data_IF_107373108101
#
_entry.id   IF_107373108101
#
_cell.length_a   1.000
_cell.length_b   1.000
_cell.length_c   1.000
_cell.angle_alpha   90.00
_cell.angle_beta   90.00
_cell.angle_gamma   90.00
#
_symmetry.space_group_name_H-M   'P 1'
#
loop_
_entity.id
_entity.type
_entity.pdbx_description
1 polymer ?
#
# COMPACT_ATOMS: atom_id res chain seq x y z
N UNK A 1 4.04 6.41 -88.44
CA UNK A 1 3.16 7.29 -87.84
C UNK A 1 1.59 5.83 -87.47
N UNK A 2 1.19 5.39 -86.91
CA UNK A 2 1.28 4.90 -85.67
C UNK A 2 1.27 3.74 -85.07
N UNK A 3 2.39 3.24 -84.11
CA UNK A 3 2.42 2.19 -83.32
C UNK A 3 2.33 2.27 -82.10
N UNK A 4 1.35 1.56 -81.01
CA UNK A 4 1.14 1.39 -79.99
C UNK A 4 0.36 -0.38 -79.45
N UNK A 5 1.08 -1.05 -79.55
CA UNK A 5 1.73 -1.82 -78.15
C UNK A 5 0.66 -1.81 -77.24
N UNK A 6 0.83 -3.54 -77.10
CA UNK A 6 0.02 -4.16 -76.11
C UNK A 6 1.09 -4.24 -74.71
N UNK A 7 0.59 -3.77 -73.50
CA UNK A 7 0.74 -3.77 -72.43
C UNK A 7 0.48 -5.77 -71.45
N UNK A 8 1.46 -6.36 -71.24
CA UNK A 8 1.41 -7.53 -70.68
C UNK A 8 1.12 -7.14 -69.08
N UNK A 9 0.57 -7.17 -68.46
CA UNK A 9 0.62 -6.63 -67.08
C UNK A 9 1.61 -7.69 -66.25
N UNK A 10 2.07 -7.72 -65.71
CA UNK A 10 3.11 -8.38 -64.93
C UNK A 10 2.65 -7.95 -63.16
N UNK A 11 1.75 -8.38 -62.48
CA UNK A 11 1.66 -8.43 -61.07
C UNK A 11 2.73 -9.13 -60.16
N UNK A 12 3.18 -7.59 -59.57
CA UNK A 12 3.85 -7.80 -58.74
C UNK A 12 3.06 -8.56 -57.14
N UNK A 13 3.73 -10.17 -56.91
CA UNK A 13 3.22 -10.50 -55.58
C UNK A 13 3.78 -9.62 -54.92
N UNK A 14 3.62 -9.07 -53.81
CA UNK A 14 3.59 -7.99 -52.55
C UNK A 14 3.58 -9.13 -51.56
N UNK A 15 4.52 -9.70 -51.22
CA UNK A 15 4.43 -11.01 -49.93
C UNK A 15 3.89 -9.70 -48.62
N UNK A 16 2.56 -9.37 -48.16
CA UNK A 16 2.12 -8.92 -47.13
C UNK A 16 2.79 -9.54 -45.83
N UNK A 17 4.03 -8.83 -45.43
CA UNK A 17 4.41 -9.03 -43.60
C UNK A 17 3.31 -8.46 -42.90
N UNK A 18 2.30 -9.08 -42.41
CA UNK A 18 1.63 -8.51 -41.00
C UNK A 18 2.18 -8.29 -39.86
N UNK A 19 2.83 -7.36 -39.81
CA UNK A 19 3.59 -7.27 -38.42
C UNK A 19 2.11 -7.42 -37.25
N UNK A 20 2.24 -8.48 -35.95
CA UNK A 20 1.18 -8.60 -35.56
C UNK A 20 1.21 -7.42 -34.60
N UNK A 21 0.18 -6.00 -34.43
CA UNK A 21 -0.03 -5.79 -32.96
C UNK A 21 0.98 -4.35 -32.90
N UNK A 22 0.84 -2.74 -33.66
CA UNK A 22 1.13 -1.67 -32.95
C UNK A 22 0.01 -1.81 -31.56
N UNK A 23 1.39 -2.32 -30.28
CA UNK A 23 1.31 -2.23 -29.11
C UNK A 23 1.31 -0.12 -28.80
N UNK A 24 -0.23 -0.13 -28.38
CA UNK A 24 -0.38 1.14 -27.97
C UNK A 24 1.15 1.94 -26.75
N UNK A 25 2.02 2.20 -27.32
CA UNK A 25 3.17 1.84 -26.40
C UNK A 25 3.28 3.76 -26.43
N UNK A 26 2.26 4.48 -26.10
CA UNK A 26 2.17 6.02 -25.48
C UNK A 26 2.24 5.62 -24.03
N UNK A 27 2.88 6.37 -23.27
CA UNK A 27 2.84 6.86 -21.98
C UNK A 27 1.17 6.94 -22.04
N UNK A 28 0.79 7.38 -20.48
CA UNK A 28 -0.82 7.77 -20.28
C UNK A 28 -0.44 8.48 -19.41
N UNK A 29 -0.18 9.84 -20.57
CA UNK A 29 0.21 11.42 -20.12
C UNK A 29 -1.10 11.80 -19.73
N UNK A 30 -2.08 11.47 -20.23
CA UNK A 30 -3.59 12.36 -19.94
C UNK A 30 -4.45 11.65 -18.73
N UNK A 31 -3.89 10.24 -18.34
CA UNK A 31 -4.31 9.54 -17.01
C UNK A 31 -3.87 9.68 -15.89
N UNK A 32 -2.52 10.36 -15.72
CA UNK A 32 -1.42 10.47 -14.20
C UNK A 32 -1.01 12.23 -14.32
N UNK A 33 -1.89 13.05 -15.26
CA UNK A 33 -1.50 14.37 -15.48
C UNK A 33 0.44 14.63 -15.22
N UNK A 34 1.03 13.49 -15.73
CA UNK A 34 2.18 13.78 -15.92
C UNK A 34 2.93 14.71 -17.28
N UNK A 35 3.84 15.47 -17.29
CA UNK A 35 4.20 16.70 -18.10
C UNK A 35 5.92 16.20 -18.19
N UNK A 36 6.31 15.56 -18.86
CA UNK A 36 7.97 15.48 -19.27
C UNK A 36 8.91 16.35 -20.72
N UNK A 37 10.04 16.94 -20.46
CA UNK A 37 10.62 16.93 -21.09
C UNK A 37 10.66 16.11 -22.47
N UNK A 38 11.88 16.23 -23.59
CA UNK A 38 11.78 15.58 -24.39
C UNK A 38 12.73 14.02 -24.40
N UNK A 39 14.09 14.13 -23.64
CA UNK A 39 14.64 13.57 -23.02
C UNK A 39 13.93 12.35 -22.37
N UNK A 40 13.33 13.38 -21.15
CA UNK A 40 13.40 12.23 -20.03
C UNK A 40 11.45 11.62 -20.88
N UNK A 41 10.67 12.20 -21.35
CA UNK A 41 10.01 11.07 -22.14
C UNK A 41 10.68 9.89 -22.47
N UNK A 42 11.50 9.85 -23.35
CA UNK A 42 12.03 8.72 -23.71
C UNK A 42 12.52 7.56 -22.98
N UNK A 43 13.61 8.61 -21.63
CA UNK A 43 13.55 7.58 -20.55
C UNK A 43 12.19 6.72 -19.31
N UNK A 44 10.79 7.47 -19.67
CA UNK A 44 10.04 7.11 -19.10
C UNK A 44 9.22 5.83 -19.72
N UNK A 45 9.20 6.22 -21.14
CA UNK A 45 8.82 5.42 -22.43
C UNK A 45 9.08 4.60 -22.00
N UNK A 46 10.95 3.85 -22.23
CA UNK A 46 11.67 2.71 -21.74
C UNK A 46 11.32 1.69 -20.81
N UNK A 47 11.00 3.03 -19.63
CA UNK A 47 10.97 2.81 -17.85
C UNK A 47 9.43 1.67 -18.16
N UNK A 48 8.64 2.41 -19.18
CA UNK A 48 6.53 1.80 -19.14
C UNK A 48 7.13 0.67 -19.87
N UNK A 49 7.86 0.82 -20.95
CA UNK A 49 7.49 -0.56 -21.97
C UNK A 49 8.06 -2.21 -21.12
N UNK A 50 9.39 -1.19 -20.29
CA UNK A 50 9.79 -2.74 -19.69
C UNK A 50 9.09 -3.29 -18.80
N UNK A 51 8.27 -2.42 -17.96
CA UNK A 51 7.38 -2.58 -16.79
C UNK A 51 6.24 -3.17 -17.67
N UNK A 52 5.43 -2.55 -18.58
CA UNK A 52 4.65 -3.84 -19.36
C UNK A 52 4.85 -4.61 -19.83
N UNK A 53 6.16 -5.29 -19.96
CA UNK A 53 6.49 -6.60 -20.33
C UNK A 53 6.79 -7.69 -19.28
N UNK A 54 7.01 -6.66 -18.17
CA UNK A 54 7.00 -7.82 -16.84
C UNK A 54 5.67 -8.21 -16.92
N UNK A 55 4.67 -7.29 -16.79
CA UNK A 55 3.46 -6.96 -16.44
C UNK A 55 2.93 -8.94 -17.42
N UNK A 56 3.01 -7.93 -18.56
CA UNK A 56 2.27 -9.57 -19.38
C UNK A 56 3.31 -10.46 -19.47
N UNK A 57 4.32 -10.92 -19.21
CA UNK A 57 4.97 -12.26 -18.68
C UNK A 57 4.93 -12.18 -17.60
N UNK A 58 4.33 -11.88 -16.67
CA UNK A 58 4.19 -12.75 -14.76
C UNK A 58 2.44 -13.06 -15.55
N UNK A 59 1.43 -12.11 -16.11
CA UNK A 59 0.30 -12.21 -16.52
C UNK A 59 -0.18 -13.77 -17.13
N UNK A 60 0.79 -14.34 -18.13
CA UNK A 60 0.42 -15.33 -18.85
C UNK A 60 1.37 -16.72 -18.12
N UNK A 61 1.86 -16.73 -17.23
CA UNK A 61 1.98 -17.45 -15.95
C UNK A 61 0.73 -17.71 -15.72
N UNK A 62 1.25 -18.61 -14.29
CA UNK A 62 0.24 -19.50 -13.26
C UNK A 62 0.27 -18.84 -12.25
N UNK A 63 -0.31 -18.24 -11.56
CA UNK A 63 0.07 -17.03 -10.16
C UNK A 63 -1.24 -16.88 -9.49
N UNK A 64 -0.94 -16.72 -8.11
CA UNK A 64 -2.23 -16.45 -7.34
C UNK A 64 -2.71 -15.03 -7.53
N UNK A 65 -1.69 -13.83 -8.24
CA UNK A 65 -2.34 -12.90 -8.42
C UNK A 65 -1.76 -12.20 -9.75
N UNK A 66 -2.49 -10.97 -10.16
CA UNK A 66 -2.18 -10.81 -11.29
C UNK A 66 -1.08 -9.34 -11.60
N UNK A 67 -0.53 -8.71 -12.17
CA UNK A 67 -0.29 -7.15 -12.21
C UNK A 67 -0.80 -6.67 -13.28
N UNK A 68 -0.67 -5.14 -12.72
CA UNK A 68 -1.36 -4.77 -13.90
C UNK A 68 -0.65 -2.37 -14.03
N UNK A 69 -1.01 -2.09 -14.98
CA UNK A 69 -0.80 -0.85 -15.44
C UNK A 69 -0.85 0.33 -14.40
N UNK A 70 -0.46 1.37 -13.67
CA UNK A 70 -0.53 1.84 -12.61
C UNK A 70 -0.14 3.38 -12.57
N UNK A 71 -0.27 4.26 -11.30
CA UNK A 71 0.38 5.62 -11.44
C UNK A 71 1.96 5.42 -11.38
N UNK A 72 2.27 3.70 -11.05
CA UNK A 72 3.81 3.86 -10.87
C UNK A 72 4.73 2.82 -12.07
N UNK A 73 4.00 2.80 -13.11
CA UNK A 73 4.14 1.94 -14.15
C UNK A 73 5.60 2.69 -14.92
N UNK A 74 6.35 3.64 -15.01
CA UNK A 74 7.19 4.69 -15.82
C UNK A 74 8.02 4.87 -14.45
N UNK A 75 8.21 4.13 -13.48
CA UNK A 75 9.15 4.17 -12.67
C UNK A 75 10.14 2.86 -11.87
N UNK A 76 11.52 3.41 -12.30
CA UNK A 76 12.05 2.10 -11.78
C UNK A 76 11.81 2.32 -9.95
N UNK A 77 12.30 0.68 -9.67
CA UNK A 77 11.84 0.35 -8.21
C UNK A 77 12.46 1.03 -7.59
N UNK A 78 13.88 1.33 -8.17
CA UNK A 78 14.75 2.39 -7.48
C UNK A 78 13.96 4.34 -7.10
N UNK A 79 13.83 4.37 -7.63
CA UNK A 79 12.74 5.40 -7.61
C UNK A 79 11.50 5.62 -7.19
N UNK A 80 10.91 4.34 -7.20
CA UNK A 80 9.81 4.21 -6.51
C UNK A 80 9.89 4.08 -4.56
N UNK A 81 10.83 3.31 -4.29
CA UNK A 81 11.31 3.00 -2.89
C UNK A 81 11.98 4.41 -2.50
N UNK A 82 12.59 5.52 -3.24
CA UNK A 82 13.32 6.22 -2.85
C UNK A 82 12.19 7.64 -2.30
N UNK A 83 11.17 7.43 -2.91
CA UNK A 83 9.84 8.67 -3.11
C UNK A 83 8.46 8.01 -2.37
N UNK A 84 8.53 6.14 -2.22
CA UNK A 84 7.20 5.80 -1.44
C UNK A 84 7.25 5.07 -0.45
N UNK A 85 8.72 4.82 -0.26
CA UNK A 85 8.65 3.69 0.56
C UNK A 85 10.00 4.56 2.21
N UNK A 86 10.38 3.81 3.15
CA UNK A 86 11.35 4.42 4.14
C UNK A 86 12.79 4.11 3.23
N UNK A 87 13.29 5.08 3.66
CA UNK A 87 14.33 5.52 3.43
C UNK A 87 15.54 4.79 4.24
N UNK A 88 14.96 4.39 5.82
CA UNK A 88 15.64 3.82 6.68
C UNK A 88 15.15 2.39 7.09
N UNK A 89 15.83 1.31 7.71
CA UNK A 89 15.21 0.59 8.06
C UNK A 89 14.84 0.95 10.26
N UNK A 90 13.75 0.63 9.98
CA UNK A 90 12.73 1.50 11.63
C UNK A 90 12.61 0.07 12.59
N UNK A 91 12.93 0.92 13.72
CA UNK A 91 13.15 -0.23 14.46
C UNK A 91 11.87 -1.22 14.96
N UNK A 92 11.68 -1.88 14.63
CA UNK A 92 10.15 -2.56 14.71
C UNK A 92 10.22 -3.67 16.23
N UNK A 93 10.68 -2.98 17.28
CA UNK A 93 10.70 -3.83 18.22
C UNK A 93 9.53 -3.22 18.76
N UNK A 94 8.76 -4.26 19.72
CA UNK A 94 8.09 -4.00 20.46
C UNK A 94 7.88 -2.75 22.04
N UNK A 95 6.95 -2.00 21.70
CA UNK A 95 6.90 -0.85 22.82
C UNK A 95 6.68 -1.86 23.97
N UNK A 96 6.12 -0.74 25.31
CA UNK A 96 5.61 -1.10 26.37
C UNK A 96 4.26 -2.11 26.04
N UNK A 97 3.64 -2.79 26.56
CA UNK A 97 1.86 -3.32 26.23
C UNK A 97 2.38 -4.86 25.34
N UNK A 98 1.75 -5.72 25.88
CA UNK A 98 1.92 -7.20 24.98
C UNK A 98 0.18 -7.80 25.26
N UNK A 99 0.14 -7.74 23.76
CA UNK A 99 -1.43 -8.66 23.44
C UNK A 99 -1.40 -10.03 23.99
N UNK A 100 -2.51 -10.28 24.47
CA UNK A 100 -2.65 -11.57 24.75
C UNK A 100 -3.62 -12.25 23.91
N UNK A 101 -3.58 -13.30 23.19
CA UNK A 101 -4.68 -13.61 22.31
C UNK A 101 -5.61 -14.38 23.16
N UNK A 102 -6.50 -14.25 23.02
CA UNK A 102 -7.78 -14.76 23.33
C UNK A 102 -8.00 -17.18 23.56
N UNK A 103 -7.05 -17.25 22.23
CA UNK A 103 -6.82 -18.28 22.02
C UNK A 103 -8.28 -19.25 21.16
N UNK A 104 -9.66 -18.63 21.30
CA UNK A 104 -10.66 -18.69 20.87
C UNK A 104 -10.57 -19.60 19.06
N UNK A 105 -11.88 -19.95 18.56
CA UNK A 105 -11.57 -20.21 17.66
C UNK A 105 -12.24 -19.39 16.54
N UNK A 106 -11.81 -18.86 15.64
CA UNK A 106 -12.23 -17.57 14.78
C UNK A 106 -12.73 -17.79 13.39
N UNK A 107 -13.80 -16.82 13.07
CA UNK A 107 -14.45 -17.32 12.10
C UNK A 107 -13.50 -17.81 10.68
N UNK A 108 -14.01 -18.07 9.52
CA UNK A 108 -13.07 -18.34 8.43
C UNK A 108 -12.58 -17.12 7.80
N UNK A 109 -13.74 -15.91 7.94
CA UNK A 109 -13.32 -14.85 7.09
C UNK A 109 -14.22 -13.52 8.01
N UNK A 110 -13.52 -12.37 8.08
CA UNK A 110 -13.60 -11.13 8.53
C UNK A 110 -13.48 -10.26 7.51
N UNK A 111 -14.68 -9.32 7.34
CA UNK A 111 -14.25 -7.73 6.34
C UNK A 111 -14.91 -6.77 7.09
N UNK A 112 -13.90 -5.64 8.06
CA UNK A 112 -14.38 -4.70 9.03
C UNK A 112 -15.29 -3.76 8.02
N UNK A 113 -15.34 -3.52 6.79
CA UNK A 113 -15.87 -2.77 5.66
C UNK A 113 -17.56 -2.99 5.28
N UNK A 114 -17.77 -4.82 5.83
CA UNK A 114 -18.96 -5.78 5.40
C UNK A 114 -19.54 -5.36 7.07
N UNK A 115 -18.98 -5.25 8.23
CA UNK A 115 -19.57 -4.93 9.45
C UNK A 115 -19.89 -3.72 10.29
N UNK A 116 -20.00 -2.78 9.21
CA UNK A 116 -20.11 -1.89 9.22
C UNK A 116 -19.35 -0.61 8.72
N UNK A 117 -19.73 1.18 9.27
CA UNK A 117 -18.97 2.07 9.17
C UNK A 117 -17.52 1.88 9.65
N UNK A 118 -16.96 1.10 9.68
CA UNK A 118 -15.44 1.43 10.80
C UNK A 118 -14.59 1.38 9.98
N UNK A 119 -14.50 1.71 8.38
CA UNK A 119 -12.99 1.93 8.01
C UNK A 119 -13.36 2.69 6.72
N UNK A 120 -12.31 3.94 7.40
CA UNK A 120 -12.24 5.47 6.58
C UNK A 120 -12.20 4.71 4.47
N UNK A 121 -12.41 5.86 3.74
CA UNK A 121 -12.25 5.85 2.43
C UNK A 121 -10.36 5.59 1.92
N UNK A 122 -10.33 5.12 1.33
CA UNK A 122 -8.52 5.09 0.92
C UNK A 122 -7.98 6.57 0.51
N UNK A 123 -6.96 6.90 1.14
CA UNK A 123 -6.28 7.94 0.94
C UNK A 123 -5.20 7.45 -0.02
N UNK A 124 -3.98 8.98 0.08
CA UNK A 124 -2.75 8.62 -0.87
C UNK A 124 -1.92 9.61 -0.13
N UNK A 125 -0.93 8.64 -0.01
CA UNK A 125 0.60 9.60 0.58
C UNK A 125 1.26 10.21 -0.10
N UNK A 126 1.55 10.07 -1.76
CA UNK A 126 2.10 10.87 -2.32
C UNK A 126 3.70 10.49 -2.25
N UNK A 127 4.17 11.31 -3.31
CA UNK A 127 5.95 10.81 -2.80
C UNK A 127 6.25 10.77 -1.37
N UNK A 128 5.69 10.53 -0.65
CA UNK A 128 6.58 10.52 0.67
C UNK A 128 6.44 9.41 1.47
N UNK A 129 7.54 8.84 1.99
CA UNK A 129 7.59 7.51 2.75
C UNK A 129 6.74 7.47 4.45
N UNK A 130 5.44 7.85 4.16
CA UNK A 130 4.78 8.23 5.92
C UNK A 130 3.39 7.56 5.29
N UNK A 131 3.81 6.23 4.97
CA UNK A 131 2.63 5.29 5.13
C UNK A 131 2.08 4.74 6.75
N UNK A 132 3.60 4.65 7.68
CA UNK A 132 3.46 4.55 8.77
C UNK A 132 2.35 5.21 9.65
N UNK A 133 1.91 6.48 9.02
CA UNK A 133 1.10 7.73 9.30
C UNK A 133 -0.42 7.51 9.08
N UNK A 134 -0.39 6.52 7.93
CA UNK A 134 -2.07 6.30 7.22
C UNK A 134 -2.39 4.77 7.57
N UNK A 135 -1.63 4.24 7.94
CA UNK A 135 -1.69 3.11 8.91
C UNK A 135 -1.95 3.13 10.28
N UNK A 136 -1.44 4.17 10.95
CA UNK A 136 -1.85 4.66 12.01
C UNK A 136 -3.03 5.24 12.33
N UNK A 137 -3.55 6.29 11.56
CA UNK A 137 -4.56 6.87 11.17
C UNK A 137 -5.48 6.23 10.91
N UNK A 138 -5.42 5.15 9.72
CA UNK A 138 -6.82 4.25 9.53
C UNK A 138 -7.41 2.94 10.91
N UNK A 139 -5.99 2.76 11.47
CA UNK A 139 -6.75 1.84 12.62
C UNK A 139 -7.18 2.83 13.76
N UNK A 140 -6.44 3.85 13.95
CA UNK A 140 -7.10 4.53 15.09
C UNK A 140 -8.43 5.11 15.20
N UNK A 141 -8.59 5.56 13.38
CA UNK A 141 -10.33 5.67 12.75
C UNK A 141 -11.01 4.76 13.13
N UNK A 142 -10.03 3.18 12.92
CA UNK A 142 -11.44 2.06 12.57
C UNK A 142 -11.92 1.19 14.16
N UNK A 143 -10.78 1.72 15.61
CA UNK A 143 -11.26 1.78 16.56
C UNK A 143 -11.60 2.55 17.43
N UNK A 144 -11.69 3.79 16.95
CA UNK A 144 -12.72 5.04 17.42
C UNK A 144 -14.13 4.86 17.07
N UNK A 145 -14.39 4.10 15.67
CA UNK A 145 -15.81 3.89 15.32
C UNK A 145 -16.12 2.73 15.41
N UNK A 146 -15.45 1.66 16.20
CA UNK A 146 -16.35 0.47 17.19
C UNK A 146 -16.65 0.76 18.24
N UNK A 147 -15.79 1.66 18.70
CA UNK A 147 -16.23 2.22 20.19
C UNK A 147 -17.11 2.79 20.58
N UNK A 148 -17.38 4.29 19.16
CA UNK A 148 -18.11 5.16 19.97
C UNK A 148 -19.37 5.15 18.44
N UNK A 149 -18.98 4.51 17.64
CA UNK A 149 -19.99 4.43 16.19
C UNK A 149 -19.49 5.90 15.38
N UNK A 150 -18.57 6.73 15.59
CA UNK A 150 -18.03 7.90 14.98
C UNK A 150 -16.58 7.51 13.98
N UNK A 151 -16.66 7.55 12.66
CA UNK A 151 -15.74 7.64 11.76
C UNK A 151 -15.51 8.68 11.72
N UNK A 152 -13.80 9.49 11.92
CA UNK A 152 -13.71 10.32 12.22
C UNK A 152 -12.26 10.29 11.37
N UNK A 153 -12.21 10.83 9.69
CA UNK A 153 -10.61 11.32 9.38
C UNK A 153 -9.44 12.15 9.99
N UNK A 154 -8.96 11.37 10.58
CA UNK A 154 -7.71 11.67 11.40
C UNK A 154 -6.40 12.66 10.18
N UNK A 155 -5.51 13.07 10.98
CA UNK A 155 -4.90 13.98 10.68
C UNK A 155 -3.06 13.36 9.93
N UNK A 156 -2.96 12.28 9.14
CA UNK A 156 -1.61 11.82 9.06
C UNK A 156 -0.36 12.94 9.05
N UNK A 157 -0.83 13.97 9.07
CA UNK A 157 0.25 15.24 8.47
C UNK A 157 0.82 15.76 10.32
N UNK A 158 -0.25 15.34 11.13
CA UNK A 158 0.09 15.81 12.60
C UNK A 158 1.10 14.55 12.63
N UNK A 159 1.03 13.49 12.64
CA UNK A 159 2.15 12.42 12.65
C UNK A 159 3.79 13.12 12.01
N UNK A 160 3.79 13.16 11.18
CA UNK A 160 4.42 13.35 9.63
C UNK A 160 5.16 14.56 10.77
N UNK A 161 5.00 15.58 11.32
CA UNK A 161 5.20 16.98 11.64
C UNK A 161 5.80 16.94 12.82
N UNK A 162 5.27 15.97 13.93
CA UNK A 162 5.06 15.83 15.37
C UNK A 162 5.83 14.85 16.28
N UNK A 163 5.66 13.77 15.56
CA UNK A 163 5.81 12.10 16.34
C UNK A 163 7.53 12.23 16.09
N UNK A 164 8.41 12.79 15.79
CA UNK A 164 9.85 12.70 16.29
C UNK A 164 10.86 12.50 17.51
N UNK A 165 10.11 12.89 18.76
CA UNK A 165 10.95 12.15 19.86
C UNK A 165 10.20 10.91 20.04
N UNK A 166 9.24 10.20 19.28
CA UNK A 166 9.00 8.81 19.39
C UNK A 166 10.03 7.93 18.62
N UNK A 167 10.60 8.28 17.93
CA UNK A 167 11.85 7.27 16.25
C UNK A 167 10.59 7.20 15.45
N UNK A 168 10.03 7.96 15.38
CA UNK A 168 9.49 8.28 14.32
C UNK A 168 10.10 9.71 12.71
N UNK A 169 10.49 9.40 11.69
CA UNK A 169 11.18 10.09 11.00
C UNK A 169 10.73 10.58 9.22
N UNK A 170 9.50 11.50 9.98
CA UNK A 170 8.18 12.09 9.00
C UNK A 170 8.02 11.77 7.41
N UNK A 171 8.70 11.51 6.27
CA UNK A 171 8.68 11.17 5.44
C UNK A 171 9.89 10.10 5.19
N UNK A 172 10.51 10.10 5.92
CA UNK A 172 11.76 9.23 5.87
C UNK A 172 11.32 7.47 6.24
N UNK A 173 10.12 7.53 7.32
CA UNK A 173 9.70 6.09 7.49
C UNK A 173 8.98 6.85 9.19
N UNK A 174 8.66 5.65 9.84
CA UNK A 174 7.82 5.52 10.92
C UNK A 174 7.67 3.88 11.31
N UNK A 175 6.75 4.26 12.45
CA UNK A 175 5.92 2.74 13.26
C UNK A 175 4.78 3.09 13.54
N UNK A 176 3.75 2.16 13.38
CA UNK A 176 2.21 2.15 14.14
C UNK A 176 2.46 2.43 15.76
N UNK A 177 2.86 1.69 15.94
CA UNK A 177 3.22 1.51 17.15
C UNK A 177 3.84 2.73 18.43
N UNK A 178 4.93 3.41 17.50
CA UNK A 178 5.70 4.47 17.98
C UNK A 178 4.50 5.63 17.87
N UNK A 179 3.43 5.43 16.71
CA UNK A 179 2.65 7.18 16.52
C UNK A 179 1.61 6.73 17.56
N UNK A 180 1.56 5.75 17.88
CA UNK A 180 0.34 5.37 19.24
C UNK A 180 0.69 5.92 20.27
N UNK A 181 2.22 5.89 20.67
CA UNK A 181 2.70 5.87 21.43
C UNK A 181 2.51 7.59 21.38
N UNK A 182 3.08 8.16 20.50
CA UNK A 182 2.82 9.54 20.20
C UNK A 182 1.31 10.48 20.74
N UNK A 183 0.35 9.66 20.25
CA UNK A 183 -0.75 10.46 20.48
C UNK A 183 -1.18 10.11 22.08
N UNK A 184 -0.83 9.16 21.97
CA UNK A 184 -1.03 8.67 23.99
C UNK A 184 -0.69 9.47 24.87
N UNK A 185 0.82 10.21 24.63
CA UNK A 185 1.52 11.10 25.76
C UNK A 185 1.41 12.30 25.26
N UNK A 186 0.82 12.40 23.93
CA UNK A 186 0.94 14.25 23.13
C UNK A 186 -0.55 14.14 23.56
N UNK A 187 -1.68 13.39 24.27
CA UNK A 187 -2.66 14.00 24.58
C UNK A 187 -3.69 14.00 23.20
N UNK A 188 -3.70 13.26 22.32
CA UNK A 188 -4.60 13.29 21.26
C UNK A 188 -3.99 13.84 19.75
N UNK A 189 -4.60 13.36 18.49
CA UNK A 189 -4.56 13.57 17.09
C UNK A 189 -5.84 14.40 16.62
N UNK A 190 -4.91 15.71 16.07
CA UNK A 190 -6.48 16.25 15.30
C UNK A 190 -6.77 16.08 14.12
N UNK A 191 -7.97 16.02 13.59
CA UNK A 191 -8.78 15.44 12.17
C UNK A 191 -7.98 16.05 10.89
N UNK A 192 -7.72 15.40 9.84
CA UNK A 192 -7.68 15.97 8.72
C UNK A 192 -8.04 17.25 7.98
N UNK A 193 -9.61 17.65 8.40
CA UNK A 193 -9.57 18.90 8.46
C UNK A 193 -9.13 19.98 9.03
N UNK A 194 -8.76 19.56 10.45
CA UNK A 194 -7.93 20.66 11.22
C UNK A 194 -6.20 20.88 10.82
N UNK A 195 -6.26 19.84 10.33
CA UNK A 195 -4.21 19.65 9.87
C UNK A 195 -4.42 18.62 8.62
N UNK A 196 -4.31 19.59 7.84
CA UNK A 196 -4.47 18.46 6.38
C UNK A 196 -3.07 18.06 6.05
N UNK A 197 -3.09 16.81 5.17
CA UNK A 197 -1.58 15.99 4.62
C UNK A 197 -1.53 16.76 3.71
N UNK A 198 -0.10 17.45 3.38
CA UNK A 198 0.78 17.85 2.62
C UNK A 198 1.87 17.06 1.89
N UNK A 199 2.08 15.64 2.24
CA UNK A 199 3.01 14.66 1.58
C UNK A 199 4.21 15.32 1.61
N UNK A 200 4.88 16.05 2.41
CA UNK A 200 5.99 16.51 2.56
C UNK A 200 6.45 16.88 4.64
N UNK A 201 7.34 17.22 4.92
CA UNK A 201 7.53 17.47 6.52
C UNK A 201 7.33 19.23 6.32
N UNK A 202 6.90 19.37 7.58
CA UNK A 202 6.32 20.56 8.07
C UNK A 202 6.60 20.96 9.38
N UNK A 203 6.34 22.46 10.17
CA UNK A 203 6.63 22.29 11.42
C UNK A 203 5.56 21.97 12.12
N UNK A 204 5.87 21.53 13.15
CA UNK A 204 4.57 20.83 13.86
C UNK A 204 3.20 22.07 14.48
N UNK A 205 2.32 21.87 13.86
CA UNK A 205 1.65 23.05 13.97
C UNK A 205 -0.21 22.01 15.03
N UNK A 206 0.32 21.31 16.06
CA UNK A 206 -0.57 20.88 17.09
C UNK A 206 -1.23 21.71 17.82
N UNK A 207 -2.71 21.81 17.74
CA UNK A 207 -3.26 22.45 18.58
C UNK A 207 -4.09 21.24 19.41
N UNK A 208 -4.11 21.35 21.07
CA UNK A 208 -4.42 20.56 21.95
C UNK A 208 -6.38 20.58 21.73
N UNK A 209 -6.73 21.53 22.07
CA UNK A 209 -8.07 21.57 21.76
C UNK A 209 -8.73 21.59 20.71
N UNK A 210 -7.82 21.22 19.35
CA UNK A 210 -8.78 20.45 18.11
C UNK A 210 -8.41 18.85 18.37
N UNK A 211 -7.76 18.11 19.23
CA UNK A 211 -7.48 17.11 19.41
C UNK A 211 -9.24 16.35 19.09
N UNK A 212 -8.55 15.03 18.70
CA UNK A 212 -10.40 14.37 18.53
C UNK A 212 -10.52 13.08 18.34
N UNK A 213 -9.47 12.72 18.38
CA UNK A 213 -8.91 11.26 18.87
C UNK A 213 -7.68 10.76 20.14
N UNK A 214 -7.53 9.81 20.79
CA UNK A 214 -6.85 9.67 21.48
C UNK A 214 -6.46 8.30 21.95
N UNK A 215 -5.73 7.79 22.06
CA UNK A 215 -5.01 6.67 22.78
C UNK A 215 -4.70 6.38 23.92
N UNK A 216 -5.44 5.51 24.71
CA UNK A 216 -5.26 4.89 26.29
C UNK A 216 -4.21 4.28 26.55
N UNK A 217 -3.91 3.38 25.53
CA UNK A 217 -3.10 1.92 25.54
C UNK A 217 -2.61 1.47 24.14
N UNK A 218 -1.02 1.00 23.42
CA UNK A 218 -1.14 0.28 22.61
C UNK A 218 -0.48 -1.40 22.97
N UNK A 219 -1.15 -2.18 22.48
CA UNK A 219 -0.95 -3.51 22.37
C UNK A 219 -0.18 -3.72 21.03
N UNK A 220 0.94 -4.11 21.43
CA UNK A 220 1.73 -5.04 20.42
C UNK A 220 1.67 -6.51 20.35
N UNK A 221 1.49 -6.60 18.90
CA UNK A 221 1.51 -8.20 18.92
C UNK A 221 2.72 -8.72 18.82
N UNK A 222 2.86 -9.79 19.31
CA UNK A 222 4.08 -10.56 19.28
C UNK A 222 4.87 -10.87 18.29
N UNK A 223 6.26 -10.16 17.96
CA UNK A 223 6.75 -10.29 16.83
C UNK A 223 6.59 -11.92 16.28
N UNK A 224 6.36 -11.99 15.01
CA UNK A 224 5.95 -13.52 14.47
C UNK A 224 4.94 -14.37 14.71
N UNK A 225 4.11 -13.52 15.46
CA UNK A 225 2.85 -14.70 15.80
C UNK A 225 1.72 -14.06 15.16
N UNK A 226 1.51 -14.65 13.90
CA UNK A 226 0.66 -13.90 12.95
C UNK A 226 -0.60 -14.65 13.38
N UNK A 227 -0.86 -15.60 14.14
CA UNK A 227 -2.15 -15.79 14.69
C UNK A 227 -2.85 -15.09 15.77
N UNK A 228 -1.70 -14.57 16.69
CA UNK A 228 -1.98 -13.46 17.28
C UNK A 228 -2.73 -12.15 16.68
N UNK A 229 -2.16 -11.64 15.83
CA UNK A 229 -3.00 -11.05 14.31
C UNK A 229 -4.11 -11.11 13.98
N UNK A 230 -4.78 -12.67 13.75
CA UNK A 230 -5.76 -13.21 13.59
C UNK A 230 -6.90 -13.27 14.75
N UNK A 231 -6.24 -13.65 15.93
CA UNK A 231 -7.28 -12.98 16.79
C UNK A 231 -7.88 -11.62 16.93
N UNK A 232 -7.16 -10.86 17.16
CA UNK A 232 -7.11 -9.29 17.24
C UNK A 232 -7.83 -8.93 16.03
N UNK A 233 -8.04 -9.19 14.64
CA UNK A 233 -8.64 -8.93 13.68
C UNK A 233 -10.17 -9.26 13.84
N UNK A 234 -10.14 -10.46 14.45
CA UNK A 234 -11.29 -11.22 14.82
C UNK A 234 -12.19 -10.80 15.73
N UNK A 235 -11.53 -10.04 16.74
CA UNK A 235 -12.49 -10.03 18.00
C UNK A 235 -11.99 -8.45 18.59
N UNK A 236 -11.56 -7.82 18.20
CA UNK A 236 -11.04 -6.17 18.40
C UNK A 236 -11.00 -5.47 17.48
N UNK A 237 -10.41 -4.91 16.09
CA UNK A 237 -10.52 -4.72 15.62
C UNK A 237 -9.54 -4.98 13.84
N UNK A 238 -9.32 -3.71 13.30
CA UNK A 238 -8.47 -3.58 12.14
C UNK A 238 -6.76 -3.15 13.13
N UNK A 239 -5.80 -4.29 12.00
CA UNK A 239 -4.47 -3.95 12.89
C UNK A 239 -3.47 -3.81 11.99
N UNK A 240 -2.86 -2.80 12.15
CA UNK A 240 -1.46 -2.10 11.77
C UNK A 240 -0.48 -3.22 11.21
N UNK A 241 0.06 -2.87 10.35
CA UNK A 241 1.20 -4.19 10.43
C UNK A 241 2.29 -3.52 9.20
N UNK A 242 3.50 -3.84 9.06
CA UNK A 242 4.70 -3.34 8.22
C UNK A 242 5.04 -4.96 7.49
N UNK A 243 5.12 -4.58 6.22
CA UNK A 243 6.08 -5.53 5.81
C UNK A 243 6.82 -4.80 4.57
N UNK A 244 8.09 -5.69 4.00
CA UNK A 244 8.47 -5.75 2.65
C UNK A 244 7.95 -5.55 1.36
N UNK A 245 7.62 -4.16 0.54
CA UNK A 245 7.93 -3.97 -0.59
C UNK A 245 8.78 -4.05 -1.45
N UNK A 246 8.50 -4.87 -2.66
CA UNK A 246 9.24 -5.68 -3.62
C UNK A 246 9.27 -5.21 -4.89
N UNK A 247 9.51 -4.98 -5.82
CA UNK A 247 9.08 -4.66 -7.51
C UNK A 247 8.15 -4.90 -8.40
N UNK A 248 7.90 -6.36 -7.77
CA UNK A 248 6.26 -6.52 -8.52
C UNK A 248 5.18 -6.43 -7.48
N UNK A 249 5.20 -5.96 -5.97
CA UNK A 249 4.44 -5.69 -5.44
C UNK A 249 3.51 -4.15 -6.16
N UNK A 250 4.67 -3.56 -6.54
CA UNK A 250 4.54 -1.97 -6.36
C UNK A 250 3.15 -2.15 -7.87
N UNK A 251 3.53 -3.24 -8.74
CA UNK A 251 2.30 -3.16 -9.74
C UNK A 251 1.50 -4.72 -9.53
N UNK A 252 1.14 -4.99 -8.31
CA UNK A 252 -0.11 -5.33 -8.16
C UNK A 252 -1.42 -4.84 -8.30
N UNK A 253 -2.76 -5.71 -9.02
CA UNK A 253 -3.66 -5.16 -9.52
C UNK A 253 -4.81 -6.53 -8.73
N UNK A 254 -4.76 -7.49 -8.65
CA UNK A 254 -5.27 -8.07 -7.99
C UNK A 254 -5.33 -9.55 -7.53
N UNK A 255 -6.04 -10.17 -6.49
CA UNK A 255 -5.60 -11.52 -6.51
C UNK A 255 -4.58 -12.04 -5.67
N UNK A 256 -4.32 -12.96 -4.27
CA UNK A 256 -3.96 -13.26 -3.29
C UNK A 256 -2.01 -13.35 -3.47
N UNK A 257 -1.43 -11.99 -3.31
CA UNK A 257 0.04 -11.51 -3.45
C UNK A 257 0.57 -12.78 -2.55
N UNK A 258 1.51 -12.92 -2.93
CA UNK A 258 3.30 -14.10 -2.81
C UNK A 258 3.96 -13.45 -3.43
N UNK A 259 5.08 -13.94 -2.49
CA UNK A 259 6.57 -13.66 -3.32
C UNK A 259 7.53 -14.74 -2.71
N UNK A 260 8.30 -15.03 -3.69
CA UNK A 260 9.86 -15.15 -3.36
C UNK A 260 10.68 -14.80 -3.07
N UNK A 261 10.62 -13.59 -3.26
CA UNK A 261 12.06 -12.23 -3.46
C UNK A 261 12.31 -11.69 -2.11
N UNK A 262 10.86 -11.44 -1.42
CA UNK A 262 10.51 -10.61 -0.05
C UNK A 262 11.28 -11.37 0.86
N UNK A 263 11.64 -10.89 1.99
CA UNK A 263 12.02 -11.57 3.27
C UNK A 263 11.44 -11.72 4.19
N UNK A 264 11.51 -12.04 5.48
CA UNK A 264 10.44 -11.93 6.55
C UNK A 264 10.72 -11.37 7.75
N UNK A 265 11.83 -11.04 7.92
CA UNK A 265 12.39 -10.50 8.86
C UNK A 265 12.29 -9.00 8.97
N UNK A 266 12.06 -8.67 10.61
CA UNK A 266 12.39 -6.77 10.94
C UNK A 266 12.97 -6.02 10.28
N UNK A 267 14.11 -6.17 9.89
CA UNK A 267 14.95 -4.95 9.26
C UNK A 267 14.62 -4.78 7.48
N UNK A 268 14.04 -5.77 7.34
CA UNK A 268 13.60 -5.45 5.65
C UNK A 268 12.80 -4.92 5.28
N UNK A 269 11.11 -5.04 6.67
CA UNK A 269 10.00 -4.18 6.22
C UNK A 269 10.43 -2.73 6.00
N UNK A 270 9.02 -2.38 4.87
CA UNK A 270 9.74 -0.85 3.90
C UNK A 270 8.13 -0.36 3.87
N UNK A 271 7.13 -0.73 4.27
CA UNK A 271 5.79 -0.24 4.10
C UNK A 271 4.76 -0.33 5.07
N UNK A 272 4.13 0.39 5.81
CA UNK A 272 3.09 0.10 6.72
C UNK A 272 1.84 0.28 6.24
N UNK A 273 0.97 -0.84 6.29
CA UNK A 273 -0.56 -0.94 5.75
C UNK A 273 -1.44 -1.35 6.98
N UNK A 274 -2.63 -1.63 6.55
CA UNK A 274 -3.87 -2.06 7.56
C UNK A 274 -4.43 -3.51 7.41
N UNK A 275 -4.33 -4.46 8.00
CA UNK A 275 -5.34 -5.42 7.82
C UNK A 275 -6.66 -5.40 8.23
N UNK A 276 -7.65 -5.27 7.45
CA UNK A 276 -8.88 -4.86 7.92
C UNK A 276 -9.49 -6.34 7.49
N UNK A 277 -9.45 -7.03 7.75
CA UNK A 277 -10.05 -8.70 7.33
C UNK A 277 -9.08 -9.51 6.69
N UNK A 278 -9.64 -10.63 6.88
CA UNK A 278 -8.96 -11.94 6.33
C UNK A 278 -10.09 -12.56 6.03
N UNK A 279 -9.78 -14.23 4.89
CA UNK A 279 -10.48 -14.73 4.24
C UNK A 279 -9.72 -15.77 3.57
N UNK A 280 -10.64 -17.11 3.39
CA UNK A 280 -10.00 -17.75 2.07
C UNK A 280 -10.94 -17.96 1.04
N UNK A 281 -10.13 -18.15 -0.03
CA UNK A 281 -10.12 -18.40 -1.22
C UNK A 281 -9.67 -19.67 -1.47
N UNK A 282 -10.73 -20.87 -2.71
CA UNK A 282 -9.99 -22.24 -2.98
C UNK A 282 -8.89 -22.45 -2.18
N UNK A 283 -8.59 -22.78 -0.94
CA UNK A 283 -7.93 -23.29 0.24
C UNK A 283 -6.53 -22.80 0.51
N UNK A 284 -6.74 -21.40 -0.59
CA UNK A 284 -5.40 -20.37 -0.01
C UNK A 284 -5.55 -19.67 1.00
N UNK A 285 -5.23 -19.34 1.90
CA UNK A 285 -5.89 -18.14 3.36
C UNK A 285 -4.98 -16.61 2.91
N UNK A 286 -5.77 -15.53 3.21
CA UNK A 286 -5.48 -14.55 2.81
C UNK A 286 -5.65 -13.37 3.91
N UNK A 287 -5.12 -11.74 4.07
CA UNK A 287 -5.34 -11.01 4.76
C UNK A 287 -6.11 -10.07 3.17
N UNK A 288 -6.69 -8.94 3.99
CA UNK A 288 -7.44 -8.17 3.05
C UNK A 288 -6.74 -6.60 4.07
N UNK A 289 -6.34 -6.32 3.01
CA UNK A 289 -5.24 -5.14 3.69
C UNK A 289 -5.49 -3.75 2.90
N UNK A 290 -6.14 -2.40 3.48
CA UNK A 290 -5.62 -1.51 2.83
C UNK A 290 -4.61 -0.68 2.60
N UNK A 291 -4.25 -0.39 1.88
CA UNK A 291 -3.21 0.61 1.26
C UNK A 291 -3.40 2.29 1.59
N UNK A 292 -2.26 2.46 1.16
CA UNK A 292 -2.20 4.06 1.25
C UNK A 292 -2.19 4.95 -0.49
N UNK A 293 -1.61 4.27 -1.33
CA UNK A 293 -1.68 4.85 -2.60
C UNK A 293 -2.88 5.20 -3.49
N UNK A 294 -3.77 5.60 -3.28
CA UNK A 294 -4.84 6.30 -3.80
C UNK A 294 -5.84 4.76 -3.71
N UNK A 295 -6.97 4.85 -4.47
CA UNK A 295 -8.17 4.06 -4.89
C UNK A 295 -7.92 3.26 -6.04
N UNK A 296 -6.97 3.81 -7.01
CA UNK A 296 -6.69 3.51 -8.42
C UNK A 296 -6.24 2.68 -7.69
N UNK A 297 -5.03 2.15 -7.47
CA UNK A 297 -4.54 1.62 -6.69
C UNK A 297 -4.75 -0.02 -6.85
N UNK A 298 -4.30 -1.46 -7.45
CA UNK A 298 -4.61 -2.74 -6.48
C UNK A 298 -6.39 -2.83 -6.56
N UNK A 299 -7.12 -3.39 -5.83
CA UNK A 299 -8.34 -3.78 -5.50
C UNK A 299 -9.31 -2.67 -5.16
N UNK A 300 -9.33 -1.31 -5.58
CA UNK A 300 -9.68 0.25 -5.51
C UNK A 300 -9.13 0.60 -3.97
N UNK A 301 -7.80 0.50 -4.30
CA UNK A 301 -7.10 0.86 -3.14
C UNK A 301 -6.93 -0.30 -2.10
N UNK A 302 -7.25 -1.14 -2.32
CA UNK A 302 -6.60 -2.59 -1.28
C UNK A 302 -6.28 -3.63 -2.06
N UNK A 303 -5.26 -4.80 -1.36
CA UNK A 303 -5.12 -5.84 -1.83
C UNK A 303 -5.37 -7.11 -0.86
N UNK A 304 -4.93 -8.31 -1.41
CA UNK A 304 -4.63 -9.08 -0.10
C UNK A 304 -3.68 -10.08 -1.01
N UNK A 305 -2.77 -10.47 0.59
CA UNK A 305 -1.87 -10.96 0.46
C UNK A 305 -1.66 -12.43 1.26
N UNK A 306 -1.21 -13.35 1.12
CA UNK A 306 -0.93 -14.99 1.53
C UNK A 306 -0.87 -14.67 3.34
N UNK A 307 -1.88 -15.48 3.65
CA UNK A 307 -2.34 -15.59 5.58
C UNK A 307 -1.46 -16.85 6.15
N UNK A 308 -0.68 -16.72 6.94
CA UNK A 308 -0.15 -18.26 7.84
C UNK A 308 1.20 -18.32 7.43
N UNK A 309 2.05 -17.42 6.49
CA UNK A 309 3.42 -17.83 6.20
C UNK A 309 4.11 -16.61 6.45
N UNK A 310 3.63 -15.39 7.37
CA UNK A 310 4.59 -14.55 7.84
C UNK A 310 5.19 -13.81 6.20
N UNK A 311 3.79 -13.67 5.20
CA UNK A 311 4.49 -12.92 3.73
C UNK A 311 5.10 -11.89 3.74
N UNK A 312 6.64 -11.72 3.27
CA UNK A 312 7.27 -10.44 3.35
C UNK A 312 7.38 -9.78 4.41
N UNK A 313 7.16 -10.27 6.33
CA UNK A 313 7.09 -9.92 7.31
C UNK A 313 6.17 -9.77 7.66
N UNK A 314 5.31 -9.77 7.04
CA UNK A 314 3.89 -8.86 7.76
C UNK A 314 3.53 -9.22 8.98
N UNK A 315 4.20 -10.13 9.70
CA UNK A 315 3.89 -10.30 11.15
C UNK A 315 5.08 -9.37 12.20
N UNK A 316 6.53 -9.15 11.67
CA UNK A 316 7.35 -8.73 12.53
C UNK A 316 6.82 -7.56 13.12
N UNK A 317 6.27 -6.99 12.90
CA UNK A 317 6.25 -5.95 14.09
C UNK A 317 4.06 -5.36 13.25
N UNK A 318 3.61 -5.71 14.11
CA UNK A 318 2.01 -5.21 14.19
C UNK A 318 2.05 -4.64 15.62
N UNK A 319 0.31 -3.82 15.32
CA UNK A 319 0.08 -3.11 16.78
C UNK A 319 -1.11 -2.52 16.84
N UNK A 320 -2.13 -2.74 17.29
CA UNK A 320 -3.05 -1.49 17.30
C UNK A 320 -3.11 -0.58 18.59
N UNK A 321 -3.61 0.34 18.60
CA UNK A 321 -4.81 1.24 19.76
C UNK A 321 -5.75 0.79 20.63
N UNK A 322 -5.91 0.72 21.91
CA UNK A 322 -7.04 0.88 22.75
C UNK A 322 -7.29 2.31 22.78
N UNK A 323 -8.53 2.69 22.53
CA UNK A 323 -9.37 4.49 23.08
C UNK A 323 -10.16 4.01 24.25
#
# INVERSE_FOLDING_TARGET
INMILLVFALAPLTSAFHLPGQVNNNLPRVQHNKVYNTQEYYERLQIFTENKRRIDKHNEGNHSFTMALNQFSDMTFGEFRKSFLWSEPQNCSATKGSYISSNGPHPVSIDWRKKGNYVTDVKNQGPCGSCWTFSTTGCLESVAAIATGRLLPLSEQQLVDCAQDFNNHGCKGGLPSQAFEYIMYNKGLMTETDYPYKAVEGTCMYRPHLAAAFVKEVMNVTAYNEMEMVDAVATRNPVSFAFEVTSDFMLYSKGVYTSTECHNTTDKVNHAVLAVGYGQDNGTTYWIVKNSWGSSWGMNGYFFIERGKNMCGLAACSSFPVV
#
